data_IF_472279689503
#
_entry.id   IF_472279689503
#
_cell.length_a   1.000
_cell.length_b   1.000
_cell.length_c   1.000
_cell.angle_alpha   90.00
_cell.angle_beta   90.00
_cell.angle_gamma   90.00
#
_symmetry.space_group_name_H-M   'P 1'
#
loop_
_entity.id
_entity.type
_entity.pdbx_description
1 polymer ?
#
# COMPACT_ATOMS: atom_id res chain seq x y z
N UNK A 1 3.57 3.97 24.44
CA UNK A 1 4.71 3.23 23.83
C UNK A 1 4.37 1.94 23.55
N UNK A 2 3.16 1.54 23.96
CA UNK A 2 3.05 -0.18 23.58
C UNK A 2 2.11 0.09 22.08
N UNK A 3 1.42 0.84 21.87
CA UNK A 3 0.67 1.01 20.60
C UNK A 3 1.11 1.15 19.54
N UNK A 4 2.57 1.82 19.35
CA UNK A 4 3.34 1.61 18.38
C UNK A 4 4.30 0.56 18.06
N UNK A 5 4.35 -0.77 19.08
CA UNK A 5 4.88 -1.82 18.45
C UNK A 5 3.93 -2.82 18.20
N UNK A 6 2.54 -2.85 18.25
CA UNK A 6 1.42 -3.61 17.34
C UNK A 6 1.47 -3.24 16.12
N UNK A 7 1.67 -1.80 15.53
CA UNK A 7 1.39 -1.38 14.78
C UNK A 7 2.60 -2.33 13.60
N UNK A 8 3.75 -1.56 14.23
CA UNK A 8 4.94 -2.19 13.63
C UNK A 8 4.72 -3.29 13.24
N UNK A 9 4.62 -4.52 13.97
CA UNK A 9 4.05 -5.73 14.07
C UNK A 9 3.57 -6.63 12.78
N UNK A 10 2.16 -5.50 11.99
CA UNK A 10 1.46 -5.74 11.60
C UNK A 10 2.41 -6.29 10.30
N UNK A 11 1.88 -7.10 9.46
CA UNK A 11 2.75 -7.32 8.25
C UNK A 11 2.14 -6.68 7.16
N UNK A 12 0.77 -6.13 6.96
CA UNK A 12 1.14 -4.84 6.07
C UNK A 12 1.17 -3.90 6.25
N UNK A 13 1.62 -3.48 7.70
CA UNK A 13 2.06 -1.69 7.44
C UNK A 13 3.42 -1.98 7.25
N UNK A 14 4.28 -3.04 8.11
CA UNK A 14 5.92 -3.16 7.33
C UNK A 14 6.40 -2.92 6.17
N UNK A 15 5.35 -3.94 5.15
CA UNK A 15 5.35 -4.10 3.99
C UNK A 15 4.57 -2.63 2.42
N UNK A 16 3.80 -2.09 3.89
CA UNK A 16 3.42 -0.54 3.05
C UNK A 16 4.57 0.29 2.93
N UNK A 17 4.90 0.35 4.24
CA UNK A 17 6.23 1.34 4.03
C UNK A 17 7.15 0.38 3.32
N UNK A 18 7.68 -0.66 3.40
CA UNK A 18 8.56 -0.72 2.31
C UNK A 18 8.57 -0.90 1.05
N UNK A 19 6.91 -0.79 0.42
CA UNK A 19 6.53 -0.84 -0.84
C UNK A 19 6.78 1.33 -0.87
N UNK A 20 6.52 1.84 -0.18
CA UNK A 20 6.35 3.40 -0.29
C UNK A 20 8.07 3.79 -1.03
N UNK A 21 9.05 3.44 -0.03
CA UNK A 21 10.14 3.59 -0.51
C UNK A 21 10.29 2.96 -1.65
N UNK A 22 10.12 1.78 -2.30
CA UNK A 22 10.54 1.21 -3.55
C UNK A 22 9.91 2.22 -4.40
N UNK A 23 8.93 2.66 -4.31
CA UNK A 23 7.83 3.35 -4.92
C UNK A 23 8.74 4.58 -5.37
N UNK A 24 8.88 5.33 -4.22
CA UNK A 24 9.83 6.51 -4.39
C UNK A 24 10.79 6.37 -5.54
N UNK A 25 11.92 5.53 -4.78
CA UNK A 25 12.84 4.96 -6.22
C UNK A 25 12.67 4.66 -7.97
N UNK A 26 11.97 3.65 -7.51
CA UNK A 26 11.22 3.17 -8.84
C UNK A 26 10.78 4.60 -9.92
N UNK A 27 10.27 5.64 -9.27
CA UNK A 27 8.98 6.69 -9.83
C UNK A 27 10.55 7.97 -9.99
N UNK A 28 11.76 8.20 -9.29
CA UNK A 28 12.22 8.88 -9.31
C UNK A 28 12.89 9.66 -10.89
N UNK A 29 13.50 8.60 -11.42
CA UNK A 29 14.10 8.53 -12.66
C UNK A 29 13.03 9.53 -13.74
N UNK A 30 11.60 9.10 -13.18
CA UNK A 30 10.65 9.07 -14.34
C UNK A 30 10.34 10.80 -14.06
N UNK A 31 10.07 11.53 -12.92
CA UNK A 31 9.75 12.52 -12.50
C UNK A 31 10.53 13.83 -13.34
N UNK A 32 11.51 13.88 -13.84
CA UNK A 32 12.03 14.55 -15.36
C UNK A 32 11.39 14.77 -16.29
N UNK A 33 10.76 13.48 -16.55
CA UNK A 33 9.92 13.72 -17.95
C UNK A 33 8.16 14.23 -17.54
N UNK A 34 8.12 15.84 -18.09
CA UNK A 34 7.26 16.49 -18.04
C UNK A 34 5.63 15.83 -17.81
N UNK A 35 5.56 14.74 -19.37
CA UNK A 35 3.97 14.49 -19.73
C UNK A 35 3.93 13.00 -18.67
N UNK A 36 5.02 12.47 -17.96
CA UNK A 36 4.74 11.54 -16.92
C UNK A 36 4.39 11.97 -15.21
N UNK A 37 4.52 13.18 -15.44
CA UNK A 37 4.37 14.10 -13.96
C UNK A 37 3.12 13.62 -12.75
N UNK A 38 1.92 13.82 -13.51
CA UNK A 38 0.68 12.86 -13.37
C UNK A 38 0.87 11.83 -12.73
N UNK A 39 1.07 10.66 -14.02
CA UNK A 39 1.50 9.09 -13.18
C UNK A 39 2.39 9.12 -12.20
N UNK A 40 3.68 9.36 -12.42
CA UNK A 40 4.39 9.61 -11.22
C UNK A 40 3.68 10.23 -9.91
N UNK A 41 3.42 11.32 -9.86
CA UNK A 41 2.46 11.61 -8.34
C UNK A 41 1.48 10.68 -8.05
N UNK A 42 0.57 10.42 -8.59
CA UNK A 42 -0.64 9.17 -8.49
C UNK A 42 -0.08 7.65 -7.81
N UNK A 43 0.95 7.42 -8.44
CA UNK A 43 2.02 6.14 -8.17
C UNK A 43 2.40 6.38 -6.91
N UNK A 44 2.81 7.79 -6.42
CA UNK A 44 3.29 7.60 -5.29
C UNK A 44 2.06 8.04 -4.15
N UNK A 45 0.87 8.92 -4.39
CA UNK A 45 -0.04 9.10 -3.41
C UNK A 45 -0.50 7.78 -3.58
N UNK A 46 -1.09 6.57 -4.41
CA UNK A 46 -1.43 5.94 -4.03
C UNK A 46 -1.10 4.58 -3.19
N UNK A 47 0.73 4.76 -3.29
CA UNK A 47 1.11 3.67 -2.25
C UNK A 47 1.24 4.46 -1.09
N UNK A 48 1.55 5.75 -0.57
CA UNK A 48 1.43 6.27 0.62
C UNK A 48 0.28 5.97 1.43
N UNK A 49 -0.95 6.11 0.91
CA UNK A 49 -2.10 5.97 1.14
C UNK A 49 -2.41 4.59 1.89
N UNK A 50 -1.75 3.16 1.42
CA UNK A 50 -1.93 2.34 1.86
C UNK A 50 -1.74 2.38 3.68
N UNK A 51 0.02 2.67 4.06
CA UNK A 51 -0.14 3.03 4.89
C UNK A 51 -0.01 4.59 6.00
N UNK A 52 -0.80 5.03 5.46
CA UNK A 52 -1.79 6.36 6.17
C UNK A 52 -3.08 5.38 6.19
N UNK A 53 -3.76 4.82 5.47
CA UNK A 53 -4.87 4.22 6.25
C UNK A 53 -4.76 3.77 7.39
N UNK A 54 -3.63 2.40 7.12
CA UNK A 54 -3.75 1.33 8.54
C UNK A 54 -3.55 2.53 9.90
N UNK A 55 -2.17 3.12 9.58
CA UNK A 55 -2.13 3.66 10.67
C UNK A 55 -3.17 4.44 11.48
N UNK A 56 -4.02 5.02 10.22
CA UNK A 56 -5.55 6.36 10.74
C UNK A 56 -6.66 5.26 11.39
N UNK A 57 -6.64 4.00 10.80
CA UNK A 57 -7.79 2.81 11.37
C UNK A 57 -7.33 2.30 12.22
N UNK A 58 -6.10 2.22 12.61
CA UNK A 58 -5.58 1.58 13.98
C UNK A 58 -5.37 2.80 15.31
N UNK A 59 -5.58 3.95 14.87
CA UNK A 59 -6.13 5.04 15.77
C UNK A 59 -7.21 5.41 16.31
N UNK A 60 -8.39 4.43 15.75
CA UNK A 60 -9.90 4.61 15.61
C UNK A 60 -10.38 3.96 16.58
N UNK A 61 -9.69 3.30 17.33
CA UNK A 61 -10.02 2.37 18.44
C UNK A 61 -11.38 1.15 18.51
N UNK A 62 -11.82 0.93 18.10
CA UNK A 62 -12.78 0.26 17.17
C UNK A 62 -12.46 -0.93 16.01
N UNK A 63 -13.06 -2.05 16.25
CA UNK A 63 -12.66 -3.06 15.64
C UNK A 63 -13.35 -3.08 14.09
N UNK A 64 -14.62 -2.20 13.99
CA UNK A 64 -15.16 -1.69 13.31
C UNK A 64 -14.68 -0.34 12.51
N UNK A 65 -14.08 0.29 12.84
CA UNK A 65 -13.54 1.43 11.91
C UNK A 65 -12.49 0.72 11.21
N UNK A 66 -11.40 0.24 12.22
CA UNK A 66 -10.30 -0.27 11.85
C UNK A 66 -9.97 -1.26 10.63
N UNK A 67 -11.60 -2.51 10.31
CA UNK A 67 -11.78 -3.14 9.29
C UNK A 67 -11.99 -2.05 8.42
N UNK A 68 -12.88 -0.61 8.53
CA UNK A 68 -13.23 0.49 7.47
C UNK A 68 -11.61 0.89 6.72
N UNK A 69 -11.35 1.29 7.31
CA UNK A 69 -9.83 1.87 6.74
C UNK A 69 -8.77 0.90 6.35
N UNK A 70 -8.88 -0.53 6.95
CA UNK A 70 -8.07 -1.53 6.25
C UNK A 70 -8.60 -1.68 4.45
N UNK A 71 -10.13 -2.02 4.35
CA UNK A 71 -10.69 -1.68 3.29
C UNK A 71 -10.14 -0.56 2.37
N UNK A 72 -10.15 0.21 2.54
CA UNK A 72 -8.74 1.43 1.97
C UNK A 72 -7.98 1.08 1.86
N UNK A 73 -6.77 0.75 2.77
CA UNK A 73 -5.66 0.84 2.32
C UNK A 73 -5.30 -0.59 1.22
N UNK A 74 -6.45 -1.73 0.99
CA UNK A 74 -6.89 -2.57 0.26
C UNK A 74 -7.24 -1.93 -1.35
N UNK A 75 -7.65 -1.33 -1.08
CA UNK A 75 -8.25 -0.30 -2.30
C UNK A 75 -6.92 0.62 -2.80
N UNK A 76 -6.50 1.09 -2.02
CA UNK A 76 -4.63 1.84 -2.67
C UNK A 76 -3.84 0.62 -2.61
N UNK A 77 -4.22 -0.60 -2.50
CA UNK A 77 -2.86 -1.43 -2.54
C UNK A 77 -3.52 -1.98 -4.03
N UNK A 78 -4.12 -2.36 -3.94
CA UNK A 78 -5.00 -2.33 -5.48
C UNK A 78 -4.92 -1.91 -7.12
N UNK A 79 -4.85 -0.39 -6.13
CA UNK A 79 -4.16 0.82 -7.37
C UNK A 79 -2.99 0.80 -7.87
N UNK A 80 -2.27 0.73 -6.81
CA UNK A 80 -0.56 0.78 -6.36
C UNK A 80 -0.36 -0.34 -7.38
N UNK A 81 -0.77 -1.31 -7.18
CA UNK A 81 -0.46 -2.71 -8.04
C UNK A 81 -0.87 -2.37 -10.15
N UNK A 82 -2.32 -2.09 -10.43
CA UNK A 82 -2.73 -1.56 -11.29
C UNK A 82 -1.83 -0.74 -11.90
N UNK A 83 -1.54 0.33 -11.02
CA UNK A 83 -0.84 1.57 -11.67
C UNK A 83 1.03 1.02 -12.23
N UNK A 84 1.58 0.12 -11.68
CA UNK A 84 2.89 -0.84 -11.67
C UNK A 84 2.29 -1.55 -13.10
N UNK A 85 1.66 -2.15 -13.51
CA UNK A 85 1.34 -2.88 -14.15
C UNK A 85 1.28 -1.98 -15.81
N UNK A 86 0.58 -0.68 -15.57
CA UNK A 86 0.13 0.24 -16.38
C UNK A 86 2.12 1.18 -16.98
N UNK A 87 2.85 1.43 -16.03
CA UNK A 87 3.65 1.60 -16.03
C UNK A 87 4.75 0.71 -16.58
N UNK A 88 5.46 -0.63 -17.00
CA UNK A 88 5.84 -1.51 -17.58
C UNK A 88 6.67 -0.66 -18.63
N UNK A 89 6.19 0.43 -19.30
CA UNK A 89 6.40 0.87 -20.55
C UNK A 89 8.02 1.59 -20.23
N UNK A 90 8.12 2.25 -19.11
CA UNK A 90 9.38 3.03 -18.72
C UNK A 90 10.11 2.31 -17.27
N UNK A 91 9.39 0.98 -16.97
CA UNK A 91 10.00 0.28 -15.51
C UNK A 91 10.67 -1.30 -16.07
N UNK A 92 11.82 -1.69 -15.76
CA UNK A 92 12.41 -2.80 -15.74
C UNK A 92 10.81 -3.85 -15.47
N UNK A 93 11.10 -5.60 -16.11
CA UNK A 93 10.46 -6.08 -16.27
C UNK A 93 10.21 -6.82 -14.98
N UNK A 94 11.26 -6.63 -14.56
CA UNK A 94 11.65 -7.45 -12.82
C UNK A 94 11.19 -6.03 -11.61
N UNK A 95 11.29 -5.29 -11.73
CA UNK A 95 10.61 -3.98 -11.32
C UNK A 95 9.18 -4.46 -11.33
N UNK A 96 8.80 -4.16 -12.27
CA UNK A 96 7.31 -4.08 -12.61
C UNK A 96 6.86 -6.12 -11.99
N UNK A 97 7.34 -7.54 -11.70
CA UNK A 97 7.11 -8.06 -11.58
C UNK A 97 7.07 -8.06 -9.82
N UNK A 98 8.67 -7.86 -8.79
CA UNK A 98 8.57 -7.61 -7.74
C UNK A 98 7.99 -6.88 -7.29
N UNK A 99 7.52 -5.38 -7.98
CA UNK A 99 6.56 -4.77 -6.92
C UNK A 99 4.81 -4.45 -7.03
N UNK A 100 4.39 -5.79 -8.11
CA UNK A 100 3.35 -6.39 -8.37
C UNK A 100 3.40 -7.85 -7.35
N UNK A 101 4.27 -8.74 -6.77
CA UNK A 101 4.00 -9.31 -5.84
C UNK A 101 3.95 -8.89 -4.44
N UNK A 102 4.77 -7.68 -4.22
CA UNK A 102 4.71 -7.33 -2.51
C UNK A 102 3.56 -6.39 -2.84
N UNK A 103 2.95 -5.91 -3.42
CA UNK A 103 1.17 -5.28 -3.66
C UNK A 103 0.21 -6.70 -3.50
N UNK A 104 0.73 -7.20 -3.84
CA UNK A 104 -0.59 -9.16 -3.62
C UNK A 104 -0.19 -9.42 -2.37
N UNK A 105 0.75 -9.44 -1.68
CA UNK A 105 1.11 -9.76 -0.62
C UNK A 105 0.50 -9.08 0.51
N UNK A 106 0.52 -7.35 0.52
CA UNK A 106 0.07 -6.51 1.09
C UNK A 106 -1.62 -6.81 1.09
N UNK A 107 -2.26 -6.92 -0.52
CA UNK A 107 -3.70 -7.31 -0.56
C UNK A 107 -3.67 -8.78 0.03
N UNK A 108 -3.48 -9.77 0.18
CA UNK A 108 -3.18 -10.93 1.04
C UNK A 108 -3.65 -10.62 2.15
N UNK A 109 -2.52 -9.92 3.10
CA UNK A 109 -2.75 -9.75 4.93
C UNK A 109 -3.92 -8.71 5.07
N UNK A 110 -4.18 -7.97 4.24
CA UNK A 110 -5.27 -6.68 4.79
C UNK A 110 -6.41 -7.47 4.22
N UNK A 111 -6.49 -8.21 3.50
CA UNK A 111 -7.91 -9.57 3.10
C UNK A 111 -8.26 -10.21 4.69
N UNK A 112 -7.07 -11.07 4.98
CA UNK A 112 -7.20 -12.12 6.22
C UNK A 112 -7.76 -10.77 7.07
N UNK A 113 -7.13 -9.79 7.43
CA UNK A 113 -7.40 -9.00 8.88
C UNK A 113 -8.72 -8.41 8.63
N UNK A 114 -9.33 -7.69 7.55
CA UNK A 114 -10.44 -7.37 7.82
C UNK A 114 -11.60 -8.49 7.76
N UNK A 115 -11.42 -9.92 7.08
CA UNK A 115 -12.11 -10.92 7.63
C UNK A 115 -11.97 -11.59 9.16
N UNK A 116 -11.29 -11.66 9.49
CA UNK A 116 -10.97 -11.55 11.11
C UNK A 116 -11.76 -10.59 12.13
N UNK A 117 -11.42 -9.45 11.86
CA UNK A 117 -11.94 -8.06 12.20
C UNK A 117 -13.56 -8.03 11.79
N UNK A 118 -14.49 -8.89 11.20
CA UNK A 118 -15.64 -8.66 10.82
C UNK A 118 -16.39 -9.83 11.12
N UNK A 119 -15.45 -11.04 11.69
CA UNK A 119 -16.13 -12.39 11.97
C UNK A 119 -17.14 -11.49 13.40
N UNK A 120 -18.70 -12.22 13.18
CA UNK A 120 -19.46 -12.30 14.30
C UNK A 120 -19.13 -12.54 15.67
N UNK A 121 -18.54 -12.06 17.03
CA UNK A 121 -18.33 -12.69 18.20
C UNK A 121 -19.48 -13.67 18.58
#
# INVERSE_FOLDING_TARGET
MVADEKLAKFGAHRKALELFDLVVADVRPLAAHAPLARLVSQQIASADSIAANIEEGYGRGSAKDYSHFLIIARGSAQETLGRYRRLKHWLAPEVVTARVALCGEIIAILTASITTLRRPR
#
